data_IF_238703359200
#
_entry.id   IF_238703359200
#
_cell.length_a   1.000
_cell.length_b   1.000
_cell.length_c   1.000
_cell.angle_alpha   90.00
_cell.angle_beta   90.00
_cell.angle_gamma   90.00
#
_symmetry.space_group_name_H-M   'P 1'
#
loop_
_entity.id
_entity.type
_entity.pdbx_description
1 polymer ?
#
# COMPACT_ATOMS: atom_id res chain seq x y z
N UNK A 1 -4.70 -16.85 -22.49
CA UNK A 1 -5.80 -15.69 -22.43
C UNK A 1 -5.52 -14.69 -22.36
N UNK A 2 -5.39 -13.99 -23.36
CA UNK A 2 -5.02 -12.30 -23.06
C UNK A 2 -6.22 -11.64 -22.25
N UNK A 3 -5.64 -11.77 -21.04
CA UNK A 3 -6.26 -10.32 -20.12
C UNK A 3 -5.65 -9.24 -20.99
N UNK A 4 -7.41 -8.53 -21.05
CA UNK A 4 -7.53 -7.46 -21.65
C UNK A 4 -6.90 -6.14 -20.61
N UNK A 5 -5.47 -6.12 -20.57
CA UNK A 5 -5.37 -4.93 -20.05
C UNK A 5 -5.74 -3.67 -20.32
N UNK A 6 -6.46 -2.83 -19.79
CA UNK A 6 -6.99 -2.22 -19.70
C UNK A 6 -6.59 -0.88 -20.78
N UNK A 7 -7.43 0.17 -20.92
CA UNK A 7 -6.80 1.35 -22.04
C UNK A 7 -5.88 2.40 -20.89
N UNK A 8 -4.74 1.85 -20.92
CA UNK A 8 -3.38 2.71 -20.71
C UNK A 8 -3.07 3.61 -21.38
N UNK A 9 -3.19 4.95 -21.45
CA UNK A 9 -2.59 5.62 -22.61
C UNK A 9 -3.73 6.80 -23.22
N UNK A 10 -4.06 7.18 -22.19
CA UNK A 10 -5.63 8.46 -22.98
C UNK A 10 -4.10 9.76 -22.54
N UNK A 11 -4.19 10.87 -23.34
CA UNK A 11 -3.09 11.96 -23.75
C UNK A 11 -2.95 13.02 -22.24
N UNK A 12 -3.81 12.38 -21.22
CA UNK A 12 -3.08 13.33 -20.11
C UNK A 12 -2.71 12.19 -18.69
N UNK A 13 -2.61 10.79 -19.38
CA UNK A 13 -1.79 10.40 -17.98
C UNK A 13 -0.91 9.14 -18.93
N UNK A 14 0.09 8.98 -18.23
CA UNK A 14 0.98 8.00 -18.72
C UNK A 14 0.76 6.71 -17.58
N UNK A 15 0.42 5.80 -18.86
CA UNK A 15 0.72 4.31 -18.39
C UNK A 15 -0.73 3.67 -17.41
N UNK A 16 -1.29 4.81 -17.82
CA UNK A 16 -3.02 4.59 -16.56
C UNK A 16 -3.88 5.55 -17.14
N UNK A 17 -5.21 5.26 -16.31
CA UNK A 17 -6.51 7.01 -17.24
C UNK A 17 -6.85 7.39 -15.60
N UNK A 18 -7.63 7.88 -15.93
CA UNK A 18 -8.11 9.15 -14.57
C UNK A 18 -8.70 8.04 -13.16
N UNK A 19 -8.93 6.50 -13.05
CA UNK A 19 -9.10 5.76 -12.08
C UNK A 19 -7.73 5.65 -11.28
N UNK A 20 -6.90 5.28 -12.32
CA UNK A 20 -5.50 5.50 -11.33
C UNK A 20 -4.98 6.60 -11.04
N UNK A 21 -4.75 8.15 -11.64
CA UNK A 21 -4.26 9.18 -11.37
C UNK A 21 -5.33 10.05 -9.72
N UNK A 22 -6.25 9.25 -10.16
CA UNK A 22 -7.04 10.47 -8.71
C UNK A 22 -6.70 10.43 -7.84
N UNK A 23 -6.22 9.35 -7.61
CA UNK A 23 -5.84 9.28 -6.08
C UNK A 23 -4.22 9.69 -5.44
N UNK A 24 -3.15 9.95 -6.29
CA UNK A 24 -2.13 10.05 -6.50
C UNK A 24 -2.23 12.11 -5.92
N UNK A 25 -2.59 12.28 -5.18
CA UNK A 25 -2.11 13.61 -4.17
C UNK A 25 -1.91 13.27 -2.49
N UNK A 26 -0.92 12.29 -2.50
CA UNK A 26 0.08 12.39 -1.22
C UNK A 26 0.07 13.20 -0.26
N UNK A 27 0.56 14.14 -1.11
CA UNK A 27 0.94 15.37 0.16
C UNK A 27 0.02 16.30 1.12
N UNK A 28 -1.57 15.63 0.11
CA UNK A 28 -2.27 16.17 1.43
C UNK A 28 -3.82 15.02 0.94
N UNK A 29 -4.06 14.34 1.47
CA UNK A 29 -4.67 13.52 1.60
C UNK A 29 -6.25 13.88 2.02
N UNK A 30 -5.94 14.70 2.79
CA UNK A 30 -6.99 15.14 3.81
C UNK A 30 -8.03 16.31 2.88
N UNK A 31 -7.54 17.20 2.41
CA UNK A 31 -8.35 17.98 1.53
C UNK A 31 -8.40 17.11 0.14
N UNK A 32 -7.92 16.23 -0.48
CA UNK A 32 -8.77 14.86 -2.04
C UNK A 32 -9.83 14.23 -0.58
N UNK A 33 -9.58 13.86 0.31
CA UNK A 33 -11.17 13.30 1.46
C UNK A 33 -11.62 14.78 0.84
N UNK A 34 -11.83 15.61 0.96
CA UNK A 34 -12.76 16.85 1.59
C UNK A 34 -13.29 17.07 0.13
N UNK A 35 -12.28 17.35 -1.08
CA UNK A 35 -12.96 16.99 -2.64
C UNK A 35 -14.16 16.25 -2.89
N UNK A 36 -13.50 14.47 -2.92
CA UNK A 36 -15.08 13.70 -2.38
C UNK A 36 -15.74 13.89 -2.41
N UNK A 37 -15.96 15.18 -1.65
CA UNK A 37 -17.55 15.48 -0.39
C UNK A 37 -17.39 14.35 1.00
N UNK A 38 -16.21 14.34 1.10
CA UNK A 38 -16.02 13.55 2.59
C UNK A 38 -15.43 12.15 2.93
N UNK A 39 -15.42 11.65 3.90
CA UNK A 39 -14.83 10.43 4.15
C UNK A 39 -15.83 9.04 3.58
N UNK A 40 -16.69 9.11 3.67
CA UNK A 40 -17.84 8.20 3.20
C UNK A 40 -17.69 8.00 1.58
N UNK A 41 -17.60 9.32 0.61
CA UNK A 41 -17.67 9.17 -0.72
C UNK A 41 -16.90 8.65 -0.93
N UNK A 42 -15.47 9.59 -0.60
CA UNK A 42 -13.97 9.03 -0.68
C UNK A 42 -14.02 7.65 -0.69
N UNK A 43 -14.04 6.78 0.76
CA UNK A 43 -13.79 5.58 1.01
C UNK A 43 -14.79 4.82 -0.16
N UNK A 44 -15.82 5.25 -0.66
CA UNK A 44 -17.10 4.08 -1.40
C UNK A 44 -16.15 4.01 -3.26
N UNK A 45 -15.74 5.15 -3.12
CA UNK A 45 -15.37 5.48 -4.53
C UNK A 45 -13.97 4.25 -4.84
N UNK A 46 -12.81 4.55 -3.79
CA UNK A 46 -11.93 3.97 -3.55
C UNK A 46 -12.19 2.36 -3.54
N UNK A 47 -13.04 1.98 -2.48
CA UNK A 47 -13.47 0.82 -2.56
C UNK A 47 -13.91 0.04 -3.98
N UNK A 48 -14.61 0.71 -4.62
CA UNK A 48 -15.28 0.95 -5.95
C UNK A 48 -14.09 0.64 -7.20
N UNK A 49 -12.95 1.35 -6.63
CA UNK A 49 -12.25 0.93 -7.46
C UNK A 49 -11.18 -0.52 -7.55
N UNK A 50 -11.19 -0.79 -6.61
CA UNK A 50 -10.93 -2.74 -6.74
C UNK A 50 -12.11 -3.40 -6.78
N UNK A 51 -13.07 -3.13 -6.46
CA UNK A 51 -14.67 -3.91 -6.69
C UNK A 51 -14.59 -4.36 -8.69
N UNK A 52 -14.43 -3.11 -9.21
CA UNK A 52 -14.82 -2.79 -10.50
C UNK A 52 -12.91 -2.94 -11.96
N UNK A 53 -12.57 -3.50 -10.68
CA UNK A 53 -10.81 -3.77 -11.27
C UNK A 53 -10.07 -2.71 -12.01
N UNK A 54 -10.32 -1.32 -11.72
CA UNK A 54 -9.58 -0.37 -11.56
C UNK A 54 -8.36 -0.13 -10.80
N UNK A 55 -7.97 -0.97 -9.68
CA UNK A 55 -6.36 -1.11 -9.37
C UNK A 55 -5.52 -2.11 -9.75
N UNK A 56 -4.22 -2.03 -9.53
CA UNK A 56 -3.15 -3.19 -10.38
C UNK A 56 -2.39 -2.63 -9.54
N UNK A 57 -1.60 -3.72 -8.83
CA UNK A 57 0.02 -3.86 -8.32
C UNK A 57 0.75 -3.59 -8.95
N UNK A 58 0.64 -3.98 -10.52
CA UNK A 58 1.50 -3.64 -11.44
C UNK A 58 2.13 -2.49 -11.71
N UNK A 59 2.04 -1.77 -11.38
CA UNK A 59 2.69 -0.59 -11.78
C UNK A 59 2.07 0.59 -10.82
N UNK A 60 2.66 1.69 -10.85
CA UNK A 60 3.61 2.72 -9.86
C UNK A 60 2.31 3.45 -9.33
N UNK A 61 1.37 4.04 -9.94
CA UNK A 61 0.47 4.51 -9.69
C UNK A 61 -0.55 4.26 -8.66
N UNK A 62 -0.64 2.98 -8.60
CA UNK A 62 -1.59 2.66 -7.82
C UNK A 62 -1.44 1.83 -6.41
N UNK A 63 -0.33 1.73 -6.23
CA UNK A 63 0.69 0.68 -5.02
C UNK A 63 -0.04 1.60 -3.62
N UNK A 64 -0.25 2.77 -3.50
CA UNK A 64 -0.53 3.29 -2.67
C UNK A 64 -1.91 3.46 -1.88
N UNK A 65 -2.75 3.23 -2.90
CA UNK A 65 -4.48 2.62 -2.54
C UNK A 65 -4.50 2.48 -1.65
N UNK A 66 -4.34 0.60 -1.44
CA UNK A 66 -4.70 0.01 -0.16
C UNK A 66 -4.35 0.87 1.30
N UNK A 67 -3.40 1.76 1.08
CA UNK A 67 -2.90 2.08 2.05
C UNK A 67 -3.96 3.65 2.42
N UNK A 68 -4.43 4.05 1.67
CA UNK A 68 -5.54 5.31 1.79
C UNK A 68 -6.70 5.41 2.46
N UNK A 69 -6.84 3.76 2.87
CA UNK A 69 -8.46 3.58 4.27
C UNK A 69 -8.06 4.18 5.61
N UNK A 70 -6.63 3.91 5.82
CA UNK A 70 -6.14 4.25 6.81
C UNK A 70 -6.47 5.76 7.86
N UNK A 71 -6.64 6.90 6.70
CA UNK A 71 -6.80 7.85 6.56
C UNK A 71 -8.31 8.56 6.92
N UNK A 72 -9.42 7.25 6.54
CA UNK A 72 -10.80 7.26 6.57
C UNK A 72 -11.26 6.96 8.18
N UNK A 73 -11.74 7.33 8.48
CA UNK A 73 -12.47 6.83 10.04
C UNK A 73 -13.41 5.74 10.18
N UNK A 74 -13.26 4.77 10.35
CA UNK A 74 -13.87 3.25 10.68
C UNK A 74 -13.80 2.33 9.76
N UNK A 75 -12.78 2.63 8.27
CA UNK A 75 -12.31 1.75 7.18
C UNK A 75 -11.03 1.43 7.08
N UNK A 76 -10.61 1.73 8.42
CA UNK A 76 -9.16 0.83 8.57
C UNK A 76 -8.87 0.27 8.24
N UNK A 77 -9.65 -1.09 8.65
CA UNK A 77 -9.81 -2.31 8.74
C UNK A 77 -9.92 -2.88 7.33
N UNK A 78 -9.77 -2.38 6.01
CA UNK A 78 -9.49 -2.58 4.96
C UNK A 78 -8.28 -3.05 4.26
N UNK A 79 -7.85 -2.02 5.15
CA UNK A 79 -6.10 -1.92 4.39
C UNK A 79 -5.26 -3.23 4.60
N UNK A 80 -5.50 -3.90 5.99
CA UNK A 80 -4.87 -5.37 6.21
C UNK A 80 -5.14 -6.24 5.37
N UNK A 81 -6.67 -6.16 5.20
CA UNK A 81 -7.73 -7.16 4.02
C UNK A 81 -7.41 -7.09 2.54
N UNK A 82 -7.22 -5.79 2.16
CA UNK A 82 -6.55 -4.96 0.81
C UNK A 82 -5.22 -6.06 1.06
N UNK A 83 -4.09 -5.98 1.76
CA UNK A 83 -2.76 -6.03 1.75
C UNK A 83 -2.80 -7.45 1.76
N UNK A 84 -2.86 -8.29 2.66
CA UNK A 84 -3.18 -9.67 2.71
C UNK A 84 -3.98 -10.70 0.93
N UNK A 85 -4.53 -9.93 0.70
CA UNK A 85 -4.99 -10.44 -0.68
C UNK A 85 -4.45 -10.00 -1.56
N UNK A 86 -3.24 -8.89 -1.74
CA UNK A 86 -3.02 -8.75 -3.44
C UNK A 86 -1.79 -9.21 -3.21
N UNK A 87 -0.91 -9.39 -1.54
CA UNK A 87 -0.03 -10.18 -1.83
C UNK A 87 -0.51 -11.94 -1.73
N UNK A 88 -1.03 -12.41 -1.66
CA UNK A 88 -1.58 -13.71 -1.77
C UNK A 88 -1.92 -13.96 -3.38
N UNK A 89 -2.80 -13.23 -4.03
CA UNK A 89 -3.14 -13.49 -5.40
C UNK A 89 -2.15 -12.77 -6.42
N UNK A 90 -1.21 -11.84 -6.45
CA UNK A 90 0.01 -11.00 -7.16
C UNK A 90 1.03 -11.65 -7.18
N UNK A 91 1.81 -12.64 -5.55
CA UNK A 91 2.94 -12.63 -5.54
C UNK A 91 3.09 -14.07 -5.28
N UNK A 92 4.29 -14.47 -5.73
CA UNK A 92 4.74 -16.00 -5.86
C UNK A 92 6.04 -16.20 -5.79
N UNK A 93 6.55 -17.50 -5.79
CA UNK A 93 8.05 -17.57 -6.15
C UNK A 93 8.40 -18.34 -7.06
N UNK A 94 7.67 -18.40 -8.10
CA UNK A 94 8.26 -19.04 -9.08
C UNK A 94 8.97 -17.85 -10.42
N UNK A 95 9.73 -18.47 -11.38
CA UNK A 95 10.09 -17.09 -12.24
C UNK A 95 9.27 -16.08 -13.14
N UNK A 96 7.68 -16.33 -12.76
CA UNK A 96 6.32 -15.40 -12.89
C UNK A 96 6.15 -14.46 -11.38
N UNK A 97 7.05 -14.83 -10.49
CA UNK A 97 6.63 -14.58 -9.36
C UNK A 97 6.33 -13.17 -8.46
N UNK A 98 6.20 -11.86 -10.08
CA UNK A 98 6.10 -10.71 -9.66
C UNK A 98 4.73 -10.47 -10.37
N UNK A 99 4.22 -9.50 -9.96
CA UNK A 99 3.09 -9.07 -10.23
C UNK A 99 2.78 -8.68 -12.14
N UNK A 100 4.41 -7.88 -12.28
CA UNK A 100 4.65 -6.65 -13.49
C UNK A 100 6.12 -6.94 -13.53
N UNK A 101 6.56 -5.72 -14.09
CA UNK A 101 7.89 -5.15 -14.19
C UNK A 101 8.28 -4.41 -12.44
N UNK A 102 9.32 -5.50 -11.92
CA UNK A 102 9.82 -4.85 -10.91
C UNK A 102 10.50 -3.53 -10.56
N UNK A 103 10.63 -2.76 -11.69
CA UNK A 103 10.77 -1.21 -11.92
C UNK A 103 12.13 -0.74 -10.57
N UNK A 104 12.90 -1.45 -11.04
CA UNK A 104 14.44 -1.39 -10.37
C UNK A 104 14.26 -1.36 -8.72
N UNK A 105 13.51 -2.65 -8.77
CA UNK A 105 12.95 -2.54 -6.85
C UNK A 105 11.61 -1.96 -6.35
N UNK A 106 10.90 -1.32 -7.31
CA UNK A 106 10.08 -0.95 -7.33
C UNK A 106 8.43 -1.63 -6.45
N UNK A 107 8.28 -2.80 -7.11
CA UNK A 107 7.05 -3.38 -6.71
C UNK A 107 7.90 -4.35 -5.39
N UNK A 108 9.17 -5.20 -6.03
CA UNK A 108 9.90 -5.92 -4.64
C UNK A 108 9.71 -4.38 -3.49
N UNK A 109 9.85 -3.75 -3.60
CA UNK A 109 10.42 -2.02 -2.51
C UNK A 109 8.56 -2.71 -1.60
N UNK A 110 7.66 -2.54 -2.65
CA UNK A 110 5.96 -2.37 -2.04
C UNK A 110 6.39 -3.83 -1.21
N UNK A 111 6.51 -4.71 -1.79
CA UNK A 111 6.55 -6.14 -0.81
C UNK A 111 7.13 -6.67 0.29
N UNK A 112 8.06 -5.96 0.42
CA UNK A 112 8.96 -5.66 1.43
C UNK A 112 8.39 -4.93 2.22
N UNK A 113 8.21 -3.90 2.41
CA UNK A 113 7.17 -3.02 3.24
C UNK A 113 6.40 -3.40 3.49
N UNK A 114 5.51 -4.24 2.96
CA UNK A 114 3.77 -4.27 2.85
C UNK A 114 3.99 -5.40 3.84
N UNK A 115 5.23 -6.57 3.59
CA UNK A 115 5.36 -7.93 4.56
C UNK A 115 6.18 -7.29 5.95
N UNK A 116 6.89 -5.96 6.15
CA UNK A 116 7.30 -5.49 7.48
C UNK A 116 6.04 -4.78 7.64
N UNK A 117 4.79 -4.86 7.58
CA UNK A 117 3.93 -4.81 8.42
C UNK A 117 3.32 -2.87 8.40
N UNK A 118 4.17 -1.89 7.73
CA UNK A 118 3.91 -0.23 6.95
C UNK A 118 4.46 0.23 5.82
N UNK A 119 3.82 0.97 5.31
CA UNK A 119 4.46 1.58 4.08
C UNK A 119 4.38 2.82 4.23
N UNK A 120 5.41 3.84 3.19
CA UNK A 120 6.13 5.07 3.41
C UNK A 120 4.86 5.59 2.31
N UNK A 121 3.41 5.81 2.22
CA UNK A 121 2.53 6.52 1.76
C UNK A 121 3.08 8.19 0.98
N UNK A 122 4.01 8.49 1.97
CA UNK A 122 4.51 10.32 1.95
C UNK A 122 6.03 9.57 1.50
N UNK A 123 6.40 9.32 0.82
CA UNK A 123 7.83 9.20 0.72
C UNK A 123 8.62 10.52 1.26
N UNK A 124 8.12 11.44 1.16
CA UNK A 124 8.90 12.75 1.76
C UNK A 124 8.45 12.91 3.22
N UNK A 125 8.01 12.37 4.09
CA UNK A 125 7.25 12.44 5.11
C UNK A 125 8.38 11.92 5.82
N UNK A 126 8.26 12.06 7.51
CA UNK A 126 8.65 10.66 8.34
C UNK A 126 8.05 9.94 9.32
N UNK A 127 6.47 9.86 8.52
CA UNK A 127 5.38 8.80 8.70
C UNK A 127 5.61 7.58 7.95
N UNK A 128 4.98 6.43 8.79
CA UNK A 128 4.67 5.31 8.02
C UNK A 128 3.55 4.62 8.06
N UNK A 129 2.39 4.28 6.92
CA UNK A 129 1.12 3.94 7.15
C UNK A 129 1.07 2.25 7.75
N UNK A 130 0.86 1.93 8.91
CA UNK A 130 0.36 0.54 9.45
C UNK A 130 -0.40 0.27 8.31
N UNK A 131 0.19 -1.11 7.62
CA UNK A 131 -0.33 -2.28 6.63
C UNK A 131 -0.70 -3.28 7.61
N UNK A 132 -0.14 -4.72 7.56
CA UNK A 132 -0.27 -6.03 8.47
C UNK A 132 0.46 -6.85 8.28
N UNK A 133 1.41 -6.95 9.37
CA UNK A 133 2.90 -8.02 9.12
C UNK A 133 2.81 -9.30 8.66
N UNK A 134 3.61 -9.44 7.61
CA UNK A 134 3.48 -10.80 7.01
C UNK A 134 3.69 -12.17 7.89
N UNK A 135 4.86 -11.93 9.12
CA UNK A 135 5.67 -12.77 9.79
C UNK A 135 5.27 -12.23 11.08
N UNK A 136 5.13 -13.35 11.80
CA UNK A 136 4.63 -13.26 13.82
C UNK A 136 5.89 -12.09 14.47
N UNK A 137 6.78 -12.20 13.98
CA UNK A 137 8.15 -11.38 14.71
C UNK A 137 9.40 -10.85 13.51
N UNK A 138 9.53 -9.94 12.96
CA UNK A 138 10.71 -9.09 12.67
C UNK A 138 11.57 -8.70 13.06
N UNK A 139 12.57 -8.49 13.00
CA UNK A 139 13.81 -7.57 13.87
C UNK A 139 14.30 -6.76 12.40
N UNK A 140 14.52 -5.65 12.54
CA UNK A 140 15.41 -5.10 11.68
C UNK A 140 16.20 -4.45 12.59
N UNK A 141 17.95 -4.56 11.93
CA UNK A 141 18.98 -3.71 12.18
C UNK A 141 18.94 -2.51 11.60
N UNK A 142 18.81 -1.63 12.68
CA UNK A 142 19.18 -0.35 12.36
C UNK A 142 20.76 0.41 12.25
N UNK A 143 20.74 1.17 11.66
CA UNK A 143 22.30 2.19 11.35
C UNK A 143 21.94 3.03 12.71
N UNK A 144 23.28 2.58 13.03
CA UNK A 144 23.35 3.33 14.63
C UNK A 144 24.31 4.94 14.22
N UNK A 145 24.41 4.99 12.63
CA UNK A 145 25.05 6.55 12.19
C UNK A 145 24.01 6.90 12.17
N UNK A 146 22.43 6.52 12.08
CA UNK A 146 21.06 7.47 11.74
C UNK A 146 20.65 7.44 12.85
N UNK A 147 20.29 6.21 13.90
CA UNK A 147 19.53 6.10 14.67
C UNK A 147 20.22 5.30 16.02
N UNK A 148 19.56 6.24 17.11
CA UNK A 148 20.40 5.90 18.50
C UNK A 148 19.86 4.34 18.79
N UNK A 149 19.10 3.79 18.25
CA UNK A 149 18.49 2.75 18.65
C UNK A 149 19.31 1.66 17.75
N UNK A 150 18.92 0.38 18.37
CA UNK A 150 19.89 -0.62 17.47
C UNK A 150 19.47 -2.07 16.81
N UNK A 151 17.97 -1.93 17.14
CA UNK A 151 16.58 -3.03 16.36
C UNK A 151 15.34 -2.26 16.67
N UNK A 152 14.85 -2.27 15.39
CA UNK A 152 13.19 -2.01 15.46
C UNK A 152 12.67 -3.35 15.10
N UNK A 153 11.88 -3.64 16.32
CA UNK A 153 11.01 -5.03 16.33
C UNK A 153 9.67 -4.72 15.94
N UNK A 154 8.89 -5.78 15.06
CA UNK A 154 7.56 -5.16 14.99
C UNK A 154 6.74 -6.60 14.87
N UNK A 155 5.85 -6.89 15.93
CA UNK A 155 5.22 -8.07 16.19
C UNK A 155 3.68 -7.85 16.13
N UNK A 156 3.33 -9.38 16.03
CA UNK A 156 1.82 -9.30 15.85
C UNK A 156 1.38 -10.11 17.05
N UNK A 157 0.24 -9.24 18.19
CA UNK A 157 0.17 -9.41 19.24
C UNK A 157 -1.29 -10.26 19.21
N UNK A 158 -2.07 -10.20 18.35
CA UNK A 158 -3.08 -11.14 18.27
C UNK A 158 -3.28 -11.34 16.70
N UNK A 159 -4.43 -12.37 16.80
CA UNK A 159 -5.04 -12.22 14.94
C UNK A 159 -5.91 -10.86 14.91
N UNK A 160 -6.06 -10.20 15.35
CA UNK A 160 -6.50 -8.70 14.97
C UNK A 160 -5.60 -8.26 14.32
N UNK A 161 -5.33 -8.00 12.76
CA UNK A 161 -4.84 -7.36 11.99
C UNK A 161 -4.08 -5.79 12.92
N UNK A 162 -5.22 -4.70 13.23
CA UNK A 162 -4.51 -3.73 13.85
C UNK A 162 -3.66 -3.55 15.21
N UNK A 163 -3.80 -4.66 15.31
CA UNK A 163 -2.87 -4.92 17.12
C UNK A 163 -1.30 -5.29 16.67
N UNK A 164 -0.23 -4.38 16.10
CA UNK A 164 0.74 -4.67 15.81
C UNK A 164 1.76 -3.60 16.69
N UNK A 165 2.62 -4.41 17.50
CA UNK A 165 3.59 -3.90 18.51
C UNK A 165 4.87 -3.16 17.86
N UNK A 166 5.31 -1.86 17.79
CA UNK A 166 6.50 -1.73 17.17
C UNK A 166 7.53 -1.04 18.22
N UNK A 167 8.41 -1.49 18.27
CA UNK A 167 9.40 -1.27 20.02
C UNK A 167 10.83 -0.88 19.04
N UNK A 168 11.91 -0.11 19.92
CA UNK A 168 13.11 0.27 19.08
C UNK A 168 14.38 -0.15 20.76
N UNK A 169 15.38 -0.75 20.29
CA UNK A 169 15.80 -1.19 21.20
C UNK A 169 17.33 -0.82 20.99
#
# INVERSE_FOLDING_TARGET
>A
MVKNIFNSGGPSNIEGNAWNYTWFVPHDIEDLINLFGGEQKFSDKLLRAFKENHFTINNEPDISYPYLFRYVKGKEYLTPHLIKSIINNNFGTGPDGLPGNDDCGTISGWFVFSALGFYPVIPADDSYIAGVPLFDKISIKLNKDYYPGSILTVEKISDDPDEIYFNVT
#
